data_IF_491875045114
#
_entry.id   IF_491875045114
#
_cell.length_a   1.000
_cell.length_b   1.000
_cell.length_c   1.000
_cell.angle_alpha   90.00
_cell.angle_beta   90.00
_cell.angle_gamma   90.00
#
_symmetry.space_group_name_H-M   'P 1'
#
loop_
_entity.id
_entity.type
_entity.pdbx_description
1 polymer ?
#
# COMPACT_ATOMS: atom_id res chain seq x y z
N UNK A 1 6.44 71.05 -56.40
CA UNK A 1 5.98 71.97 -55.45
C UNK A 1 5.68 71.15 -54.01
N UNK A 2 6.41 71.48 -52.82
CA UNK A 2 5.51 71.42 -51.56
C UNK A 2 4.85 71.03 -51.01
N UNK A 3 4.97 69.86 -49.64
CA UNK A 3 5.51 70.02 -48.62
C UNK A 3 5.24 69.37 -47.71
N UNK A 4 6.27 69.30 -46.54
CA UNK A 4 6.17 68.60 -45.37
C UNK A 4 4.46 68.37 -44.45
N UNK A 5 4.21 67.17 -43.75
CA UNK A 5 3.79 66.79 -42.59
C UNK A 5 3.93 65.05 -41.84
N UNK A 6 4.71 65.83 -40.52
CA UNK A 6 4.87 64.37 -39.99
C UNK A 6 3.86 64.14 -39.28
N UNK A 7 3.93 62.55 -39.05
CA UNK A 7 2.77 61.81 -38.19
C UNK A 7 3.76 60.98 -37.13
N UNK A 8 3.44 61.00 -35.50
CA UNK A 8 4.15 60.61 -34.75
C UNK A 8 4.39 59.12 -34.27
N UNK A 9 5.40 58.81 -34.11
CA UNK A 9 5.88 57.08 -33.64
C UNK A 9 4.72 57.21 -32.04
N UNK A 10 3.74 56.26 -32.49
CA UNK A 10 3.41 55.95 -31.04
C UNK A 10 3.35 54.59 -30.75
N UNK A 11 3.98 54.53 -29.91
CA UNK A 11 4.09 53.19 -28.95
C UNK A 11 3.47 52.41 -28.33
N UNK A 12 2.86 51.60 -28.91
CA UNK A 12 1.57 50.76 -28.05
C UNK A 12 2.30 49.61 -27.02
N UNK A 13 2.97 50.11 -26.18
CA UNK A 13 3.62 48.86 -25.33
C UNK A 13 1.82 48.14 -24.56
N UNK A 14 1.61 47.22 -25.31
CA UNK A 14 0.34 46.27 -24.30
C UNK A 14 0.92 46.03 -22.78
N UNK A 15 -0.29 46.32 -21.79
CA UNK A 15 0.14 46.53 -20.45
C UNK A 15 -0.94 45.36 -19.83
N UNK A 16 -0.83 43.97 -20.22
CA UNK A 16 -1.78 42.73 -19.67
C UNK A 16 -2.37 42.99 -18.38
N UNK A 17 -3.40 42.78 -17.56
CA UNK A 17 -3.44 43.25 -15.98
C UNK A 17 -3.33 41.51 -15.50
N UNK A 18 -2.25 41.30 -14.57
CA UNK A 18 -1.83 40.12 -13.70
C UNK A 18 -3.68 39.99 -13.00
N UNK A 19 -4.07 39.03 -13.23
CA UNK A 19 -5.26 38.70 -12.53
C UNK A 19 -4.49 37.59 -11.78
N UNK A 20 -4.12 37.90 -10.21
CA UNK A 20 -4.05 37.20 -9.26
C UNK A 20 -4.75 35.88 -9.44
N UNK A 21 -4.44 34.74 -10.20
CA UNK A 21 -5.44 33.54 -9.50
C UNK A 21 -5.12 33.20 -8.15
N UNK A 22 -6.20 33.34 -7.43
CA UNK A 22 -5.67 33.39 -5.72
C UNK A 22 -6.27 31.94 -6.42
N UNK A 23 -4.78 30.82 -6.00
CA UNK A 23 -5.07 29.26 -6.15
C UNK A 23 -6.31 28.69 -5.12
N UNK A 24 -7.57 28.08 -5.82
CA UNK A 24 -8.41 27.89 -4.35
C UNK A 24 -7.76 26.60 -3.97
N UNK A 25 -6.93 26.49 -2.83
CA UNK A 25 -6.72 25.11 -1.93
C UNK A 25 -7.74 24.36 -2.06
N UNK A 26 -7.80 23.19 -2.72
CA UNK A 26 -8.76 22.06 -2.73
C UNK A 26 -8.87 21.03 -1.46
N UNK A 27 -10.17 20.93 -1.28
CA UNK A 27 -9.64 20.81 -0.11
C UNK A 27 -9.21 19.45 0.67
N UNK A 28 -8.59 19.28 1.10
CA UNK A 28 -7.80 18.04 1.82
C UNK A 28 -8.58 17.00 1.45
N UNK A 29 -8.74 15.75 0.71
CA UNK A 29 -9.50 14.43 0.03
C UNK A 29 -9.00 14.18 1.68
N UNK A 30 -10.55 13.35 1.75
CA UNK A 30 -10.26 12.16 3.13
C UNK A 30 -9.30 11.29 2.81
N UNK A 31 -8.64 10.55 3.29
CA UNK A 31 -7.96 9.67 3.19
C UNK A 31 -8.49 8.52 2.59
N UNK A 32 -8.76 7.97 1.22
CA UNK A 32 -10.43 7.40 0.84
C UNK A 32 -9.93 5.91 1.28
N UNK A 33 -9.43 5.59 2.04
CA UNK A 33 -9.26 4.10 2.85
C UNK A 33 -9.35 4.16 4.42
N UNK A 34 -9.92 3.42 5.44
CA UNK A 34 -9.47 3.38 6.28
C UNK A 34 -8.91 2.63 7.05
N UNK A 35 -8.18 3.24 8.20
CA UNK A 35 -7.10 2.18 9.02
C UNK A 35 -7.68 0.51 9.46
N UNK A 36 -7.64 -0.15 9.20
CA UNK A 36 -7.64 -1.32 9.88
C UNK A 36 -8.40 -1.75 11.00
N UNK A 37 -8.29 -0.98 12.25
CA UNK A 37 -8.70 -0.74 13.51
C UNK A 37 -10.25 -0.17 13.17
N UNK A 38 -10.75 0.21 12.05
CA UNK A 38 -12.03 0.72 11.41
C UNK A 38 -12.23 0.20 10.44
N UNK A 39 -11.63 -0.43 9.89
CA UNK A 39 -12.34 -1.40 8.85
C UNK A 39 -12.86 -2.98 9.48
N UNK A 40 -12.08 -3.26 10.47
CA UNK A 40 -12.19 -4.77 11.04
C UNK A 40 -13.68 -4.59 12.23
N UNK A 41 -14.51 -5.70 11.55
CA UNK A 41 -15.16 -5.46 12.98
C UNK A 41 -14.37 -5.57 14.57
N UNK A 42 -14.17 -6.32 14.23
CA UNK A 42 -13.50 -7.38 15.49
C UNK A 42 -11.82 -7.50 15.52
N UNK A 43 -10.90 -7.08 16.24
CA UNK A 43 -9.38 -7.02 16.09
C UNK A 43 -8.86 -7.11 17.54
N UNK A 44 -8.48 -8.44 17.92
CA UNK A 44 -7.37 -8.30 19.22
C UNK A 44 -5.67 -7.88 18.57
N UNK A 45 -4.80 -6.96 18.97
CA UNK A 45 -3.50 -6.61 19.11
C UNK A 45 -2.87 -7.78 19.93
N UNK A 46 -1.90 -8.31 19.83
CA UNK A 46 -0.88 -8.37 20.68
C UNK A 46 -0.46 -7.25 21.15
N UNK A 47 -0.17 -7.61 22.47
CA UNK A 47 0.59 -6.29 23.32
C UNK A 47 2.26 -6.05 23.17
N UNK A 48 3.08 -4.97 23.64
CA UNK A 48 4.36 -5.35 23.93
C UNK A 48 4.48 -5.28 22.29
N UNK A 49 3.80 -4.55 21.17
CA UNK A 49 4.65 -4.32 19.76
C UNK A 49 5.16 -3.29 19.97
N UNK A 50 6.36 -2.89 19.32
CA UNK A 50 7.28 -2.37 19.41
C UNK A 50 7.99 -1.95 17.95
N UNK A 51 7.54 -2.92 17.09
CA UNK A 51 8.02 -2.96 15.85
C UNK A 51 7.59 -3.73 14.70
N UNK A 52 7.72 -3.55 13.47
CA UNK A 52 7.50 -4.69 12.42
C UNK A 52 8.22 -4.64 11.46
N UNK A 53 8.05 -5.96 10.74
CA UNK A 53 9.00 -6.77 9.75
C UNK A 53 8.17 -6.01 8.16
N UNK A 54 7.01 -5.50 8.51
CA UNK A 54 6.26 -5.15 7.03
C UNK A 54 7.18 -4.29 6.29
N UNK A 55 7.65 -3.11 6.81
CA UNK A 55 8.53 -2.21 5.56
C UNK A 55 9.52 -3.26 4.46
N UNK A 56 10.01 -4.01 4.93
CA UNK A 56 11.03 -4.93 4.17
C UNK A 56 10.21 -5.89 3.24
N UNK A 57 9.18 -6.69 4.07
CA UNK A 57 8.16 -7.04 2.48
C UNK A 57 7.35 -6.73 1.92
N UNK A 58 7.05 -5.41 1.74
CA UNK A 58 6.52 -4.43 1.37
C UNK A 58 7.17 -3.94 0.04
N UNK A 59 8.21 -3.85 0.10
CA UNK A 59 9.91 -3.44 -0.10
C UNK A 59 9.48 -4.71 -1.81
N UNK A 60 9.60 -6.23 -1.49
CA UNK A 60 9.64 -6.86 -2.13
C UNK A 60 8.51 -7.13 -3.04
N UNK A 61 6.97 -7.07 -2.47
CA UNK A 61 6.18 -7.00 -2.51
C UNK A 61 5.58 -6.06 -3.92
N UNK A 62 6.77 -4.78 -3.70
CA UNK A 62 6.37 -3.60 -4.75
C UNK A 62 7.35 -4.04 -5.78
N UNK A 63 8.40 -4.60 -5.46
CA UNK A 63 9.53 -4.99 -6.90
C UNK A 63 8.67 -6.36 -7.27
N UNK A 64 7.74 -7.06 -6.99
CA UNK A 64 7.23 -7.85 -8.05
C UNK A 64 6.07 -7.44 -8.82
N UNK A 65 5.46 -6.03 -7.93
CA UNK A 65 4.53 -5.64 -8.73
C UNK A 65 3.49 -5.57 -8.09
N UNK A 66 3.31 -6.00 -7.02
CA UNK A 66 2.42 -6.29 -6.07
C UNK A 66 1.72 -5.20 -5.26
N UNK A 67 0.71 -5.02 -4.76
CA UNK A 67 0.10 -4.14 -3.37
C UNK A 67 -1.12 -4.19 -2.95
N UNK A 68 -1.03 -4.23 -1.76
CA UNK A 68 -1.74 -4.67 -0.90
C UNK A 68 -3.07 -3.49 -0.97
N UNK A 69 -4.10 -3.70 -0.44
CA UNK A 69 -4.96 -2.91 0.10
C UNK A 69 -4.86 -2.45 1.77
N UNK A 70 -5.51 -0.95 2.29
CA UNK A 70 -4.79 -0.49 3.74
C UNK A 70 -5.11 -1.52 4.61
N UNK A 71 -6.68 -2.21 4.59
CA UNK A 71 -6.40 -3.34 5.22
C UNK A 71 -5.52 -4.75 5.59
N UNK A 72 -5.25 -5.00 4.61
CA UNK A 72 -4.26 -6.05 4.38
C UNK A 72 -3.01 -5.58 4.84
N UNK A 73 -2.72 -4.25 4.51
CA UNK A 73 -1.35 -3.65 4.98
C UNK A 73 -1.78 -3.73 6.53
N UNK A 74 -2.57 -3.26 6.88
CA UNK A 74 -3.03 -3.09 8.77
C UNK A 74 -2.46 -5.05 9.06
N UNK A 75 -3.19 -5.63 8.19
CA UNK A 75 -3.23 -6.95 9.04
C UNK A 75 -1.68 -7.68 8.37
N UNK A 76 -1.12 -7.86 7.69
CA UNK A 76 0.12 -7.78 7.30
C UNK A 76 1.50 -7.09 8.65
N UNK A 77 1.14 -5.61 9.21
CA UNK A 77 1.99 -5.12 10.12
C UNK A 77 1.57 -6.02 11.52
N UNK A 78 0.44 -6.27 11.79
CA UNK A 78 -0.11 -7.25 13.10
C UNK A 78 0.76 -8.37 12.92
N UNK A 79 0.70 -8.83 11.46
CA UNK A 79 1.25 -10.35 11.59
C UNK A 79 2.62 -10.12 11.86
N UNK A 80 3.42 -9.24 11.33
CA UNK A 80 4.85 -9.40 11.03
C UNK A 80 4.67 -8.18 12.14
N UNK A 81 4.34 -8.00 13.47
CA UNK A 81 4.71 -7.15 14.39
C UNK A 81 5.90 -7.98 15.46
N UNK A 82 6.55 -7.18 16.25
CA UNK A 82 8.08 -7.51 16.70
C UNK A 82 7.59 -6.81 18.16
N UNK A 83 8.40 -7.69 18.93
CA UNK A 83 8.16 -7.09 20.79
C UNK A 83 9.95 -6.43 20.96
N UNK A 84 10.16 -6.17 21.70
CA UNK A 84 11.36 -5.26 21.92
C UNK A 84 12.91 -6.44 21.52
N UNK A 85 12.59 -7.73 21.91
CA UNK A 85 13.06 -8.83 22.02
C UNK A 85 13.49 -9.08 20.58
N UNK A 86 13.06 -8.95 19.61
CA UNK A 86 13.05 -9.21 18.20
C UNK A 86 12.41 -10.11 17.64
N UNK A 87 11.67 -10.66 18.55
CA UNK A 87 10.53 -11.50 18.06
C UNK A 87 9.00 -11.18 17.82
N UNK A 88 8.50 -11.99 16.83
CA UNK A 88 7.22 -12.01 16.59
C UNK A 88 6.51 -12.07 18.02
N UNK A 89 5.95 -11.08 18.10
CA UNK A 89 4.87 -10.34 18.86
C UNK A 89 3.44 -11.53 18.75
N UNK A 90 3.08 -11.85 17.74
CA UNK A 90 1.68 -13.06 17.58
C UNK A 90 3.00 -14.00 17.46
N UNK A 91 2.82 -14.99 19.00
CA UNK A 91 3.99 -15.71 19.22
C UNK A 91 2.70 -17.59 19.50
N UNK A 92 2.45 -18.01 20.18
CA UNK A 92 1.73 -19.31 20.42
C UNK A 92 0.75 -19.48 19.69
N UNK A 93 0.00 -20.15 18.88
CA UNK A 93 -0.98 -20.37 18.08
C UNK A 93 -0.95 -19.09 17.09
N UNK A 94 -0.15 -18.15 16.77
CA UNK A 94 0.14 -17.33 15.76
C UNK A 94 -1.55 -16.48 15.27
N UNK A 95 -1.20 -16.10 14.04
CA UNK A 95 -2.17 -14.76 13.70
C UNK A 95 -3.30 -15.73 13.14
N UNK A 96 -4.72 -15.21 13.85
CA UNK A 96 -6.00 -16.14 13.46
C UNK A 96 -7.37 -15.20 12.52
N UNK A 97 -7.42 -15.26 11.37
CA UNK A 97 -8.55 -14.28 10.66
C UNK A 97 -9.79 -15.12 10.08
N UNK A 98 -10.64 -14.35 10.45
CA UNK A 98 -11.85 -14.54 10.19
C UNK A 98 -12.71 -13.50 9.39
N UNK A 99 -12.60 -13.59 8.00
CA UNK A 99 -12.60 -12.75 6.40
C UNK A 99 -13.53 -13.24 5.66
N UNK A 100 -14.21 -12.77 5.40
CA UNK A 100 -15.75 -12.64 4.15
C UNK A 100 -14.94 -12.82 2.74
N UNK A 101 -15.70 -13.48 2.00
CA UNK A 101 -15.24 -14.24 0.70
C UNK A 101 -14.85 -12.98 -0.50
N UNK A 102 -13.94 -13.62 -0.97
CA UNK A 102 -13.41 -12.57 -2.57
C UNK A 102 -12.77 -11.89 -2.00
N UNK A 103 -12.18 -11.52 -0.38
CA UNK A 103 -11.66 -9.93 -0.19
C UNK A 103 -10.13 -9.96 -0.23
N UNK A 104 -9.64 -10.54 -1.09
CA UNK A 104 -8.20 -11.27 -1.99
C UNK A 104 -7.32 -11.83 -0.50
N UNK A 105 -7.82 -12.26 0.34
CA UNK A 105 -7.35 -12.60 1.86
C UNK A 105 -6.06 -13.46 1.45
N UNK A 106 -6.68 -14.96 0.24
CA UNK A 106 -5.40 -15.49 -0.32
C UNK A 106 -3.95 -15.00 -0.97
N UNK A 107 -4.52 -13.99 -1.84
CA UNK A 107 -3.57 -13.42 -2.46
C UNK A 107 -2.58 -12.45 -1.44
N UNK A 108 -3.28 -12.09 -0.33
CA UNK A 108 -2.50 -11.04 0.51
C UNK A 108 -1.87 -12.51 1.46
N UNK A 109 -2.39 -13.43 2.15
CA UNK A 109 -1.38 -14.17 3.19
C UNK A 109 0.22 -14.98 1.99
N UNK A 110 -0.37 -15.38 0.54
CA UNK A 110 0.49 -15.66 -0.44
C UNK A 110 1.76 -14.63 -1.05
N UNK A 111 1.38 -13.13 -1.24
CA UNK A 111 2.56 -12.67 -1.49
C UNK A 111 3.45 -12.36 0.09
N UNK A 112 2.92 -12.29 0.91
CA UNK A 112 3.35 -12.44 2.09
C UNK A 112 4.38 -13.31 2.36
N UNK A 113 3.97 -14.84 2.31
CA UNK A 113 4.79 -15.84 2.15
C UNK A 113 5.96 -15.26 1.05
N UNK A 114 5.63 -15.15 0.13
CA UNK A 114 6.84 -14.99 -1.40
C UNK A 114 8.05 -14.39 -0.66
N UNK A 115 7.58 -12.79 -0.47
CA UNK A 115 8.10 -11.78 0.06
C UNK A 115 9.11 -12.17 1.18
N UNK A 116 8.72 -13.00 2.05
CA UNK A 116 9.28 -13.69 3.12
C UNK A 116 10.50 -14.85 3.15
N UNK A 117 9.69 -15.51 1.92
CA UNK A 117 10.86 -16.94 1.44
C UNK A 117 12.19 -15.84 0.86
N UNK A 118 11.81 -14.49 0.04
CA UNK A 118 12.73 -14.10 -0.41
C UNK A 118 13.77 -13.00 0.09
N UNK A 119 13.51 -12.63 1.50
CA UNK A 119 14.08 -12.19 2.56
C UNK A 119 14.50 -13.04 3.65
N UNK A 120 13.87 -14.19 3.38
CA UNK A 120 15.27 -15.17 4.52
C UNK A 120 15.23 -16.36 3.74
N UNK A 121 16.82 -16.37 3.04
CA UNK A 121 17.33 -17.51 2.77
C UNK A 121 17.24 -18.39 3.56
N UNK A 122 16.69 -20.16 3.04
CA UNK A 122 15.92 -21.65 3.12
C UNK A 122 15.26 -21.11 4.12
N UNK A 123 13.98 -20.14 4.01
CA UNK A 123 12.54 -20.47 5.49
C UNK A 123 11.80 -21.50 4.46
N UNK A 124 11.33 -21.65 5.04
CA UNK A 124 10.50 -23.26 4.33
C UNK A 124 9.30 -22.94 4.94
N UNK A 125 7.99 -23.02 4.28
CA UNK A 125 6.71 -22.40 4.51
C UNK A 125 6.12 -23.66 3.97
N UNK A 126 5.27 -24.45 5.12
CA UNK A 126 3.82 -25.43 5.00
C UNK A 126 2.67 -24.10 4.75
N UNK A 127 2.28 -25.08 3.47
CA UNK A 127 0.78 -24.50 3.27
C UNK A 127 -0.18 -25.46 3.21
N UNK A 128 -1.10 -25.66 4.59
CA UNK A 128 -2.42 -27.01 4.19
C UNK A 128 -3.76 -26.22 3.81
N UNK A 129 -4.41 -27.32 3.40
CA UNK A 129 -5.96 -26.89 3.30
C UNK A 129 -6.89 -27.81 3.64
N UNK A 130 -7.77 -28.00 4.13
CA UNK A 130 -9.11 -29.15 4.34
C UNK A 130 -9.16 -30.32 3.02
N UNK A 131 -9.34 -29.46 1.83
CA UNK A 131 -9.07 -29.98 0.72
C UNK A 131 -7.53 -29.97 -0.37
N UNK A 132 -7.48 -31.47 -0.32
CA UNK A 132 -5.91 -31.42 -1.29
C UNK A 132 -6.05 -30.63 -2.92
N UNK A 133 -7.49 -30.54 -3.33
CA UNK A 133 -7.73 -30.37 -4.75
C UNK A 133 -7.32 -28.33 -4.47
N UNK A 134 -8.21 -28.03 -3.60
CA UNK A 134 -7.99 -26.27 -3.18
C UNK A 134 -6.43 -25.89 -2.89
N UNK A 135 -5.65 -26.56 -2.24
CA UNK A 135 -4.25 -26.43 -2.16
C UNK A 135 -3.30 -26.79 -2.98
N UNK A 136 -3.64 -27.74 -4.46
CA UNK A 136 -3.19 -27.99 -5.16
C UNK A 136 -3.23 -26.95 -6.59
N UNK A 137 -4.61 -26.13 -6.43
CA UNK A 137 -5.31 -25.10 -7.55
C UNK A 137 -4.34 -23.77 -6.50
N UNK A 138 -4.58 -23.44 -5.48
CA UNK A 138 -4.06 -22.28 -5.23
C UNK A 138 -2.17 -21.95 -5.04
N UNK A 139 -1.70 -23.06 -4.95
CA UNK A 139 -0.18 -23.37 -4.99
C UNK A 139 0.40 -23.17 -6.75
N UNK A 140 -0.41 -23.41 -7.67
CA UNK A 140 -0.53 -23.17 -8.66
C UNK A 140 -0.48 -21.73 -9.11
N UNK A 141 -1.34 -20.76 -8.88
CA UNK A 141 -1.73 -19.65 -8.83
C UNK A 141 -0.69 -18.31 -8.16
N UNK A 142 -0.33 -19.88 -7.29
CA UNK A 142 0.92 -18.79 -6.28
C UNK A 142 2.38 -18.57 -7.03
N UNK A 143 2.40 -20.10 -7.98
CA UNK A 143 3.69 -19.67 -9.06
C UNK A 143 3.63 -18.83 -9.73
N UNK A 144 2.57 -18.04 -10.22
CA UNK A 144 2.60 -16.74 -11.05
C UNK A 144 2.44 -15.77 -10.64
N UNK A 145 2.86 -15.67 -8.92
CA UNK A 145 3.12 -14.18 -8.39
C UNK A 145 4.52 -14.28 -8.25
N UNK A 146 5.06 -15.11 -8.86
CA UNK A 146 6.71 -14.88 -8.12
C UNK A 146 7.16 -14.85 -9.74
#
# INVERSE_FOLDING_TARGET
>A
LVGWLTLPRRSRRWSWPRSRRRTRVSPTTKPSTRPLSEAARHIVKPSGIVSTGWPAVEFWLRKMGHGFDQWQQGAAQLTLAKRSDGLYAATVGGVFMSLPRQVGKTYMIAGLVFALCLLHPRLTVLWTAQLLKTSGETFRTFRALA
#
